data_IF_489085223577
#
_entry.id   IF_489085223577
#
_cell.length_a   1.000
_cell.length_b   1.000
_cell.length_c   1.000
_cell.angle_alpha   90.00
_cell.angle_beta   90.00
_cell.angle_gamma   90.00
#
_symmetry.space_group_name_H-M   'P 1'
#
loop_
_entity.id
_entity.type
_entity.pdbx_description
1 polymer ?
#
# COMPACT_ATOMS: atom_id res chain seq x y z
N UNK A 1 -4.06 11.61 15.74
CA UNK A 1 -5.07 11.04 14.97
C UNK A 1 -4.90 12.31 13.25
N UNK A 2 -4.12 13.13 13.16
CA UNK A 2 -4.16 13.66 11.99
C UNK A 2 -2.74 13.17 11.13
N UNK A 3 -2.13 12.49 11.35
CA UNK A 3 -1.24 11.95 10.59
C UNK A 3 -1.81 11.07 8.95
N UNK A 4 -2.81 10.17 9.56
CA UNK A 4 -3.21 8.95 8.77
C UNK A 4 -4.09 9.01 7.47
N UNK A 5 -4.67 10.13 7.93
CA UNK A 5 -5.78 11.40 6.93
C UNK A 5 -5.19 11.70 5.94
N UNK A 6 -4.38 12.41 6.59
CA UNK A 6 -3.09 13.31 4.96
C UNK A 6 -2.56 12.34 4.39
N UNK A 7 -1.86 11.42 4.79
CA UNK A 7 -1.35 10.28 3.74
C UNK A 7 -2.42 9.32 2.96
N UNK A 8 -3.93 9.25 3.53
CA UNK A 8 -4.49 8.74 2.51
C UNK A 8 -5.68 9.45 1.74
N UNK A 9 -5.73 10.78 1.76
CA UNK A 9 -5.95 11.66 0.88
C UNK A 9 -5.00 11.99 -0.26
N UNK A 10 -3.47 12.07 0.17
CA UNK A 10 -2.44 11.83 -0.76
C UNK A 10 -2.49 10.70 -1.85
N UNK A 11 -2.85 9.74 -1.28
CA UNK A 11 -2.54 8.04 -2.46
C UNK A 11 -4.41 8.32 -3.12
N UNK A 12 -5.28 8.85 -2.85
CA UNK A 12 -6.78 9.32 -3.49
C UNK A 12 -5.76 10.08 -4.55
N UNK A 13 -5.27 11.21 -4.36
CA UNK A 13 -4.71 12.46 -5.34
C UNK A 13 -3.65 11.43 -6.57
N UNK A 14 -2.78 11.00 -5.38
CA UNK A 14 -1.94 10.59 -6.60
C UNK A 14 -2.46 9.39 -7.42
N UNK A 15 -3.17 8.70 -7.01
CA UNK A 15 -4.26 7.85 -8.19
C UNK A 15 -4.99 8.77 -9.23
N UNK A 16 -5.81 9.61 -8.90
CA UNK A 16 -6.22 10.01 -9.60
C UNK A 16 -6.10 10.91 -10.58
N UNK A 17 -4.93 11.31 -10.30
CA UNK A 17 -3.74 12.29 -11.52
C UNK A 17 -3.15 10.77 -12.79
N UNK A 18 -2.75 9.79 -11.62
CA UNK A 18 -1.83 9.28 -12.76
C UNK A 18 -2.41 8.31 -13.58
N UNK A 19 -3.68 7.91 -13.19
CA UNK A 19 -5.34 7.16 -13.63
C UNK A 19 -5.56 7.89 -15.20
N UNK A 20 -5.32 9.29 -15.19
CA UNK A 20 -5.34 10.23 -16.03
C UNK A 20 -4.34 9.59 -17.25
N UNK A 21 -3.22 9.43 -17.24
CA UNK A 21 -1.99 9.47 -18.03
C UNK A 21 -2.24 8.11 -18.72
N UNK A 22 -2.26 7.06 -17.48
CA UNK A 22 -1.93 5.46 -17.59
C UNK A 22 -2.53 4.66 -16.78
N UNK A 23 -3.34 3.49 -17.07
CA UNK A 23 -3.49 2.67 -15.49
C UNK A 23 -2.70 2.12 -15.33
N UNK A 24 -1.26 2.06 -16.12
CA UNK A 24 -0.11 1.32 -15.34
C UNK A 24 0.97 2.31 -14.46
N UNK A 25 0.29 2.12 -13.04
CA UNK A 25 1.61 2.63 -11.87
C UNK A 25 1.27 1.89 -10.59
N UNK A 26 1.99 2.20 -10.01
CA UNK A 26 2.43 1.32 -8.71
C UNK A 26 2.39 2.53 -7.63
N UNK A 27 1.81 2.24 -6.46
CA UNK A 27 1.83 3.66 -5.25
C UNK A 27 2.72 2.99 -4.02
N UNK A 28 4.10 3.23 -3.88
CA UNK A 28 4.94 2.73 -2.45
C UNK A 28 4.60 3.68 -1.44
N UNK A 29 3.94 3.81 -0.48
CA UNK A 29 3.42 4.37 0.92
C UNK A 29 4.01 3.02 1.76
N UNK A 30 4.72 4.50 3.07
CA UNK A 30 5.79 4.38 3.91
C UNK A 30 4.97 2.90 4.76
N UNK A 31 4.78 1.73 5.19
CA UNK A 31 4.09 1.54 6.50
C UNK A 31 4.72 1.28 7.62
N UNK A 32 6.04 2.03 7.59
CA UNK A 32 6.72 1.93 8.83
C UNK A 32 8.54 1.87 8.54
N UNK A 33 8.60 2.84 9.23
CA UNK A 33 10.48 2.75 9.03
C UNK A 33 11.49 2.06 10.14
N UNK A 34 10.23 1.49 11.03
CA UNK A 34 11.13 0.73 11.62
C UNK A 34 10.22 -0.54 12.51
N UNK A 35 9.08 -0.39 12.39
CA UNK A 35 8.01 -1.54 12.82
C UNK A 35 7.11 -1.37 11.74
N UNK A 36 6.76 -2.82 11.37
CA UNK A 36 5.80 -3.18 10.14
C UNK A 36 4.20 -3.39 10.78
N UNK A 37 3.41 -2.52 9.95
CA UNK A 37 1.80 -2.37 10.00
C UNK A 37 1.13 -2.93 9.05
N UNK A 38 1.56 -4.23 8.62
CA UNK A 38 0.93 -4.82 7.63
C UNK A 38 -0.90 -4.92 7.73
N UNK A 39 -1.38 -4.52 8.58
CA UNK A 39 -2.88 -4.26 9.08
C UNK A 39 -3.08 -3.25 8.33
N UNK A 40 -2.45 -1.90 7.86
CA UNK A 40 -3.30 -0.57 7.84
C UNK A 40 -3.42 -1.06 6.06
N UNK A 41 -2.92 -2.19 5.40
CA UNK A 41 -3.05 -2.45 3.89
C UNK A 41 -4.32 -2.59 3.30
N UNK A 42 -5.18 -3.68 4.47
CA UNK A 42 -6.36 -3.47 3.92
C UNK A 42 -7.30 -1.81 3.88
N UNK A 43 -6.89 -1.42 5.39
CA UNK A 43 -7.13 0.39 5.18
C UNK A 43 -7.40 0.81 4.12
N UNK A 44 -5.98 1.36 3.79
CA UNK A 44 -5.54 2.20 2.41
C UNK A 44 -6.16 1.30 1.37
N UNK A 45 -6.37 -0.13 0.38
CA UNK A 45 -6.99 -0.62 -0.30
C UNK A 45 -8.64 0.02 -0.17
N UNK A 46 -9.27 -0.10 0.87
CA UNK A 46 -10.55 0.14 1.38
C UNK A 46 -10.74 1.60 1.00
N UNK A 47 -9.90 2.52 1.98
CA UNK A 47 -9.99 3.88 1.48
C UNK A 47 -10.07 4.42 0.01
N UNK A 48 -9.43 3.95 -0.24
CA UNK A 48 -9.02 4.70 -2.14
C UNK A 48 -10.17 4.04 -2.77
N UNK A 49 -10.66 3.19 -2.78
CA UNK A 49 -11.72 2.25 -3.43
C UNK A 49 -13.20 2.65 -2.96
N UNK A 50 -13.02 3.13 -1.81
CA UNK A 50 -14.39 4.57 -1.31
C UNK A 50 -14.36 5.56 -2.39
N UNK A 51 -13.19 6.00 -1.63
CA UNK A 51 -13.47 7.59 -2.37
C UNK A 51 -13.63 7.48 -3.74
N UNK A 52 -12.68 6.65 -4.84
CA UNK A 52 -13.02 6.70 -5.60
C UNK A 52 -14.01 5.77 -6.84
N UNK A 53 -15.01 5.40 -6.18
CA UNK A 53 -15.65 4.50 -5.98
C UNK A 53 -15.41 3.48 -7.38
N UNK A 54 -14.44 3.08 -6.73
CA UNK A 54 -14.01 1.61 -7.62
C UNK A 54 -14.53 0.12 -7.63
N UNK A 55 -15.05 -0.26 -8.72
CA UNK A 55 -15.71 -1.59 -8.59
C UNK A 55 -14.62 -2.79 -8.65
N UNK A 56 -12.91 -2.32 -8.62
CA UNK A 56 -12.30 -3.91 -8.33
C UNK A 56 -11.99 -3.82 -7.56
N UNK A 57 -11.83 -4.74 -5.98
CA UNK A 57 -11.03 -4.96 -5.23
C UNK A 57 -9.94 -4.72 -5.49
N UNK A 58 -9.36 -4.16 -3.96
CA UNK A 58 -7.71 -4.07 -4.31
C UNK A 58 -6.90 -3.20 -5.50
N UNK A 59 -7.29 -2.02 -5.45
CA UNK A 59 -7.18 -1.16 -7.02
C UNK A 59 -6.30 -0.53 -7.20
N UNK A 60 -5.43 -0.72 -5.73
CA UNK A 60 -4.01 -0.04 -5.95
C UNK A 60 -2.83 -0.98 -5.74
N UNK A 61 -1.93 -1.03 -6.61
CA UNK A 61 -0.82 -1.60 -6.81
C UNK A 61 0.28 -1.12 -5.36
N UNK A 62 0.11 -1.67 -3.83
CA UNK A 62 1.02 -1.15 -3.08
C UNK A 62 2.39 -1.62 -3.10
N UNK A 63 3.61 -1.09 -2.67
CA UNK A 63 5.12 -1.38 -2.93
C UNK A 63 5.51 -1.55 -1.16
N UNK A 64 5.97 -2.61 -0.99
CA UNK A 64 6.56 -2.55 0.11
C UNK A 64 8.10 -2.15 0.48
N UNK A 65 8.30 -1.57 1.33
CA UNK A 65 9.66 -1.48 1.53
C UNK A 65 10.13 -1.90 2.76
N UNK A 66 10.99 -2.33 3.20
CA UNK A 66 11.66 -3.02 4.54
C UNK A 66 11.47 -4.29 4.68
N UNK A 67 11.74 -5.54 3.83
CA UNK A 67 11.43 -6.96 4.28
C UNK A 67 12.19 -7.79 5.14
N UNK A 68 13.31 -7.25 5.54
CA UNK A 68 14.47 -8.13 5.87
C UNK A 68 14.21 -8.65 7.18
N UNK A 69 13.39 -7.95 8.47
CA UNK A 69 13.06 -8.24 9.39
C UNK A 69 11.89 -8.74 9.82
N UNK A 70 10.85 -9.13 8.79
CA UNK A 70 9.47 -9.38 8.70
C UNK A 70 9.31 -10.97 9.20
N UNK A 71 8.94 -10.82 9.79
CA UNK A 71 7.96 -12.26 10.65
C UNK A 71 7.09 -12.94 9.02
N UNK A 72 7.29 -14.92 9.29
CA UNK A 72 6.31 -15.32 8.25
C UNK A 72 4.79 -14.47 8.34
N UNK A 73 4.52 -13.92 9.23
CA UNK A 73 3.43 -13.53 9.26
C UNK A 73 2.47 -12.79 8.84
N UNK A 74 3.61 -11.68 8.81
CA UNK A 74 3.80 -10.35 8.52
C UNK A 74 3.76 -9.84 7.09
N UNK A 75 4.52 -11.33 6.61
CA UNK A 75 4.83 -11.20 4.67
C UNK A 75 3.37 -11.68 4.92
N UNK A 76 2.60 -12.91 5.05
CA UNK A 76 1.50 -13.50 4.72
C UNK A 76 0.66 -12.37 4.49
N UNK A 77 0.20 -11.23 5.61
CA UNK A 77 -0.52 -10.36 5.61
C UNK A 77 -0.35 -9.14 4.04
N UNK A 78 1.05 -9.09 4.18
CA UNK A 78 1.58 -8.30 2.77
C UNK A 78 0.96 -8.94 1.52
N UNK A 79 0.90 -10.48 1.49
CA UNK A 79 0.24 -10.91 0.09
C UNK A 79 -0.81 -11.01 -0.15
N UNK A 80 -1.36 -11.12 1.63
CA UNK A 80 -3.05 -11.54 1.51
C UNK A 80 -4.04 -9.58 1.25
N UNK A 81 -2.72 -8.93 1.12
CA UNK A 81 -3.61 -7.08 0.88
C UNK A 81 -3.15 -7.00 -0.74
N UNK A 82 -2.56 -8.23 -1.15
CA UNK A 82 -2.27 -7.86 -2.84
C UNK A 82 -0.81 -6.65 -2.87
N UNK A 83 0.06 -6.65 -1.98
CA UNK A 83 1.20 -6.22 -2.47
C UNK A 83 2.13 -6.80 -3.46
N UNK A 84 2.10 -5.79 -4.39
CA UNK A 84 2.70 -6.40 -6.11
C UNK A 84 3.89 -6.46 -5.84
N UNK A 85 4.81 -5.90 -4.98
CA UNK A 85 6.44 -5.58 -4.81
C UNK A 85 6.87 -5.65 -3.47
N UNK A 86 7.60 -6.15 -2.84
CA UNK A 86 8.04 -6.31 -1.98
C UNK A 86 9.67 -6.40 -1.63
N UNK A 87 10.57 -5.47 -1.71
CA UNK A 87 12.08 -5.21 -1.55
C UNK A 87 12.52 -5.77 -0.34
N UNK A 88 13.55 -6.85 -0.58
CA UNK A 88 14.04 -7.51 0.46
C UNK A 88 15.32 -7.09 0.29
N UNK A 89 16.15 -6.54 1.61
CA UNK A 89 17.52 -6.09 1.87
C UNK A 89 18.91 -7.00 1.91
N UNK A 90 19.64 -7.03 2.03
CA UNK A 90 20.55 -7.42 2.30
C UNK A 90 20.41 -8.89 3.57
N UNK A 91 19.67 -9.15 3.69
CA UNK A 91 19.68 -10.34 4.71
C UNK A 91 18.61 -11.59 4.30
N UNK A 92 19.32 -12.00 3.00
CA UNK A 92 19.04 -13.61 2.99
C UNK A 92 20.30 -14.07 3.14
#
# INVERSE_FOLDING_TARGET
MAPMKIWLEMEVDIHHELATISPSFSIATAFGNVRLHPELLGKHQEYVKEKLNLRVNKSIFLVFHGGSSSTKDEIRLVVQNDVAKMNIGKEF
#
